data_IF_844204858264
#
_entry.id   IF_844204858264
#
_cell.length_a   1.000
_cell.length_b   1.000
_cell.length_c   1.000
_cell.angle_alpha   90.00
_cell.angle_beta   90.00
_cell.angle_gamma   90.00
#
_symmetry.space_group_name_H-M   'P 1'
#
loop_
_entity.id
_entity.type
_entity.pdbx_description
1 polymer ?
#
# COMPACT_ATOMS: atom_id res chain seq x y z
N UNK A 1 19.96 7.22 1.62
CA UNK A 1 18.22 6.77 0.65
C UNK A 1 17.55 6.41 1.49
N UNK A 2 16.54 6.72 2.23
CA UNK A 2 15.64 6.12 2.72
C UNK A 2 14.31 5.58 2.67
N UNK A 3 13.77 4.15 2.40
CA UNK A 3 12.47 3.89 2.03
C UNK A 3 11.75 3.68 3.00
N UNK A 4 9.98 4.20 2.67
CA UNK A 4 9.41 3.85 3.61
C UNK A 4 8.57 2.86 2.81
N UNK A 5 7.96 1.73 3.48
CA UNK A 5 6.96 0.93 2.91
C UNK A 5 5.70 1.45 4.23
N UNK A 6 4.46 1.54 3.53
CA UNK A 6 3.63 2.34 4.64
C UNK A 6 2.20 0.83 4.00
N UNK A 7 1.68 0.45 5.26
CA UNK A 7 0.28 -0.24 5.06
C UNK A 7 -0.20 -0.05 5.87
N UNK A 8 -1.55 -1.09 6.07
CA UNK A 8 -2.47 -0.63 7.48
C UNK A 8 -3.16 -2.27 7.27
N UNK A 9 -3.54 -2.36 8.71
CA UNK A 9 -3.63 -4.19 8.92
C UNK A 9 -5.65 -3.67 9.37
N UNK A 10 -5.83 -4.72 9.36
CA UNK A 10 -7.69 -4.93 9.49
C UNK A 10 -7.77 -6.18 8.94
N UNK A 11 -8.07 -7.08 9.57
CA UNK A 11 -8.54 -8.94 9.53
C UNK A 11 -7.44 -9.15 8.65
N UNK A 12 -6.12 -8.78 8.35
CA UNK A 12 -5.25 -9.44 7.73
C UNK A 12 -3.93 -10.34 8.24
N UNK A 13 -3.81 -10.88 9.61
CA UNK A 13 -3.63 -12.08 9.68
C UNK A 13 -3.50 -13.15 8.88
N UNK A 14 -3.34 -13.40 8.11
CA UNK A 14 -3.20 -14.78 7.25
C UNK A 14 -2.16 -14.14 6.27
N UNK A 15 -1.81 -12.80 5.83
CA UNK A 15 -0.92 -11.98 4.40
C UNK A 15 -0.14 -11.47 5.19
N UNK A 16 0.19 -11.02 6.49
CA UNK A 16 1.48 -9.94 7.14
C UNK A 16 2.84 -11.18 6.88
N UNK A 17 2.82 -11.71 7.51
CA UNK A 17 3.94 -12.80 6.82
C UNK A 17 4.54 -12.87 5.44
N UNK A 18 4.13 -12.99 4.77
CA UNK A 18 4.38 -13.27 3.17
C UNK A 18 4.44 -11.94 2.43
N UNK A 19 3.64 -10.82 2.69
CA UNK A 19 3.57 -9.83 2.48
C UNK A 19 5.08 -8.88 2.91
N UNK A 20 5.30 -9.50 4.58
CA UNK A 20 6.29 -8.60 4.98
C UNK A 20 7.85 -9.57 4.22
N UNK A 21 7.77 -10.98 4.03
CA UNK A 21 8.80 -11.35 3.17
C UNK A 21 8.85 -11.12 1.85
N UNK A 22 8.12 -10.71 0.92
CA UNK A 22 7.94 -10.50 -0.25
C UNK A 22 8.71 -9.15 -0.19
N UNK A 23 8.23 -8.00 0.78
CA UNK A 23 8.06 -6.83 0.21
C UNK A 23 9.69 -5.97 0.71
N UNK A 24 10.20 -7.03 1.90
CA UNK A 24 11.52 -6.99 2.27
C UNK A 24 12.37 -7.46 1.20
N UNK A 25 12.35 -8.24 0.83
CA UNK A 25 12.99 -8.77 -0.49
C UNK A 25 13.23 -7.94 -2.01
N UNK A 26 12.09 -6.71 -1.90
CA UNK A 26 12.22 -5.86 -3.11
C UNK A 26 12.80 -4.59 -2.58
N UNK A 27 12.52 -4.29 -1.16
CA UNK A 27 13.21 -2.99 -0.32
C UNK A 27 14.80 -3.21 -0.74
N UNK A 28 15.36 -4.85 -0.42
CA UNK A 28 16.76 -4.78 -0.40
C UNK A 28 17.29 -4.43 -1.74
N UNK A 29 16.48 -4.82 -2.83
CA UNK A 29 17.05 -4.78 -4.36
C UNK A 29 17.39 -3.24 -4.15
N UNK A 30 16.76 -2.21 -3.88
CA UNK A 30 16.99 -0.45 -4.10
C UNK A 30 17.17 -0.20 -2.87
N UNK A 31 17.67 -0.81 -1.70
CA UNK A 31 17.99 0.05 -0.54
C UNK A 31 18.24 -0.89 0.39
N UNK A 32 19.24 -0.78 1.24
CA UNK A 32 19.12 -1.57 2.62
C UNK A 32 18.95 -0.50 4.01
N UNK A 33 18.93 0.35 3.82
CA UNK A 33 18.22 1.68 4.45
C UNK A 33 16.66 1.75 4.45
N UNK A 34 16.07 1.15 4.63
CA UNK A 34 14.28 1.02 4.18
C UNK A 34 13.44 0.42 6.09
N UNK A 35 12.30 1.09 5.85
CA UNK A 35 11.53 1.06 6.83
C UNK A 35 10.08 0.36 6.69
N UNK A 36 9.46 -0.30 7.06
CA UNK A 36 7.82 -0.74 6.92
C UNK A 36 6.91 -0.62 7.71
N UNK A 37 6.27 -0.05 7.83
CA UNK A 37 5.32 0.92 8.44
C UNK A 37 4.01 0.05 8.67
N UNK A 38 4.00 -0.57 9.41
CA UNK A 38 1.96 -1.41 9.38
C UNK A 38 1.20 -0.52 10.64
N UNK A 39 0.23 -0.10 10.25
CA UNK A 39 -0.60 0.63 10.98
C UNK A 39 -1.71 -0.43 11.27
N UNK A 40 -1.75 -0.69 12.65
CA UNK A 40 -3.36 -1.59 12.93
C UNK A 40 -4.24 -0.70 13.38
N UNK A 41 -5.11 -0.55 12.30
CA UNK A 41 -6.69 -0.19 12.16
C UNK A 41 -7.39 -0.43 13.88
N UNK A 42 -7.22 -1.05 14.82
CA UNK A 42 -7.83 -1.65 15.81
C UNK A 42 -8.42 -2.99 15.28
N UNK A 43 -7.74 -4.19 14.69
CA UNK A 43 -7.89 -5.56 14.28
C UNK A 43 -8.26 -6.20 15.42
N UNK A 44 -9.74 -6.55 14.84
CA UNK A 44 -10.29 -7.64 15.85
C UNK A 44 -9.88 -8.96 15.87
N UNK A 45 -8.58 -9.41 14.81
CA UNK A 45 -7.73 -11.01 15.01
C UNK A 45 -6.64 -10.36 15.68
N UNK A 46 -5.87 -11.84 15.32
CA UNK A 46 -4.26 -12.06 15.59
C UNK A 46 -3.94 -10.96 14.64
N UNK A 47 -3.89 -10.19 13.75
CA UNK A 47 -3.26 -9.05 13.16
C UNK A 47 -2.03 -8.23 13.86
N UNK A 48 -2.23 -7.75 15.15
CA UNK A 48 -1.55 -6.80 15.83
C UNK A 48 -0.17 -7.94 16.43
N UNK A 49 -0.63 -8.79 16.92
CA UNK A 49 0.14 -9.69 17.60
C UNK A 49 1.26 -10.68 16.76
N UNK A 50 0.52 -10.37 15.45
CA UNK A 50 1.43 -11.27 14.46
C UNK A 50 2.52 -10.44 13.86
N UNK A 51 2.03 -9.40 13.75
CA UNK A 51 3.10 -8.00 13.46
C UNK A 51 4.29 -7.77 13.90
N UNK A 52 3.80 -7.75 15.67
CA UNK A 52 4.21 -7.38 16.86
C UNK A 52 5.74 -8.41 16.51
N UNK A 53 5.25 -10.17 16.64
CA UNK A 53 6.04 -11.46 16.55
C UNK A 53 7.17 -10.49 15.72
N UNK A 54 6.59 -10.86 14.45
CA UNK A 54 7.89 -10.17 13.28
C UNK A 54 8.48 -8.87 13.61
N UNK A 55 8.28 -8.00 13.87
CA UNK A 55 8.98 -6.53 14.13
C UNK A 55 9.98 -7.60 15.63
N UNK A 56 10.22 -8.31 16.70
CA UNK A 56 10.88 -8.56 17.78
C UNK A 56 11.82 -9.38 16.60
N UNK A 57 11.87 -9.56 15.48
CA UNK A 57 13.23 -10.45 14.54
C UNK A 57 13.36 -9.41 13.20
N UNK A 58 12.63 -8.56 13.22
CA UNK A 58 13.15 -7.40 11.58
C UNK A 58 13.37 -6.34 12.28
N UNK A 59 14.15 -5.25 12.35
CA UNK A 59 14.40 -4.06 12.71
C UNK A 59 14.12 -3.39 11.91
N UNK A 60 13.72 -3.87 10.83
CA UNK A 60 12.86 -2.21 9.64
C UNK A 60 11.15 -2.46 10.05
N UNK A 61 10.68 -3.07 10.45
CA UNK A 61 9.26 -3.62 11.04
C UNK A 61 9.17 -2.06 12.16
N UNK A 62 7.85 -1.26 11.69
CA UNK A 62 7.65 -0.44 13.00
C UNK A 62 5.94 -0.48 12.67
N UNK A 63 5.86 -0.89 14.41
CA UNK A 63 4.48 -1.41 14.17
C UNK A 63 3.23 0.48 14.63
N UNK A 64 2.42 0.50 14.93
CA UNK A 64 1.16 1.77 14.78
C UNK A 64 0.32 1.18 15.56
N UNK A 65 -0.04 1.12 16.48
CA UNK A 65 -1.67 0.38 16.59
C UNK A 65 -2.59 1.23 17.00
N UNK A 66 -3.52 1.90 16.58
CA UNK A 66 -4.62 3.11 16.21
C UNK A 66 -5.26 2.16 17.96
N UNK A 67 -6.11 3.06 18.39
CA UNK A 67 -6.66 3.02 19.74
C UNK A 67 -8.40 2.14 19.18
N UNK A 68 -8.27 2.08 18.22
CA UNK A 68 -9.47 1.47 17.75
C UNK A 68 -9.76 1.35 16.14
N UNK A 69 -11.12 1.00 15.32
CA UNK A 69 -11.06 1.03 13.65
C UNK A 69 -11.25 3.01 13.86
N UNK A 70 -10.32 3.25 12.88
CA UNK A 70 -10.90 4.67 12.12
C UNK A 70 -11.26 4.76 10.45
N UNK A 71 -10.85 3.47 10.33
CA UNK A 71 -10.89 3.06 8.92
C UNK A 71 -9.82 3.91 7.83
N UNK A 72 -9.86 2.71 6.92
CA UNK A 72 -8.12 2.90 5.34
C UNK A 72 -7.77 3.64 5.01
N UNK A 73 -7.91 4.97 5.58
CA UNK A 73 -7.59 6.28 4.65
C UNK A 73 -6.94 6.91 5.71
N UNK A 74 -7.55 6.70 7.09
CA UNK A 74 -6.93 7.18 8.49
C UNK A 74 -5.64 6.79 8.79
N UNK A 75 -5.65 5.72 8.74
CA UNK A 75 -5.18 4.76 9.07
C UNK A 75 -3.77 4.73 8.43
N UNK A 76 -3.69 4.79 6.65
CA UNK A 76 -2.80 5.18 5.87
C UNK A 76 -2.56 6.43 6.25
N UNK A 77 -3.11 7.59 6.65
CA UNK A 77 -2.56 8.97 7.16
C UNK A 77 -1.90 8.92 8.21
N UNK A 78 -2.01 7.95 9.03
CA UNK A 78 -1.25 7.85 10.16
C UNK A 78 0.11 6.91 10.34
N UNK A 79 0.09 6.24 9.14
CA UNK A 79 1.62 5.60 8.73
C UNK A 79 1.92 6.47 7.41
N UNK A 80 1.69 7.65 6.87
CA UNK A 80 2.20 8.50 6.34
C UNK A 80 3.20 9.58 7.04
N UNK A 81 2.21 9.35 8.38
CA UNK A 81 3.06 10.42 9.46
C UNK A 81 4.03 10.53 10.13
N UNK A 82 4.50 9.06 10.30
CA UNK A 82 5.44 7.95 10.86
C UNK A 82 6.27 7.69 9.90
N UNK A 83 6.19 7.71 8.52
CA UNK A 83 7.33 7.51 7.58
C UNK A 83 7.84 8.27 8.05
N UNK A 84 9.92 7.85 6.99
CA UNK A 84 10.80 9.04 7.32
C UNK A 84 11.55 8.72 6.43
N UNK A 85 11.29 7.78 5.17
CA UNK A 85 11.65 8.16 4.06
C UNK A 85 12.11 8.95 3.17
N UNK A 86 12.74 9.22 2.25
CA UNK A 86 12.98 9.90 1.13
C UNK A 86 11.43 9.36 -0.10
N UNK A 87 11.41 8.47 -0.58
CA UNK A 87 10.32 8.08 -1.30
C UNK A 87 9.67 7.08 -0.07
N UNK A 88 8.53 7.11 -0.53
CA UNK A 88 6.98 6.23 -0.08
C UNK A 88 6.29 5.37 -0.66
N UNK A 89 6.44 3.92 -0.56
CA UNK A 89 5.80 2.72 -1.30
C UNK A 89 4.41 2.82 -0.17
N UNK A 90 3.32 3.26 -1.09
CA UNK A 90 2.24 2.98 -0.59
C UNK A 90 1.48 1.29 -0.94
N UNK A 91 1.17 0.69 0.26
CA UNK A 91 0.49 -0.50 -0.51
C UNK A 91 -0.20 -1.56 0.70
N UNK A 92 -1.17 -2.03 -0.10
CA UNK A 92 -2.02 -3.00 0.61
C UNK A 92 -1.21 -4.05 1.27
N UNK A 93 -1.59 -4.74 2.71
CA UNK A 93 -0.95 -5.79 3.15
C UNK A 93 -1.58 -6.95 2.63
N UNK A 94 -2.57 -7.59 1.83
CA UNK A 94 -3.19 -8.24 1.38
C UNK A 94 -3.36 -8.84 -0.18
N UNK A 95 -2.25 -8.50 -0.43
CA UNK A 95 -1.22 -8.99 -1.52
C UNK A 95 -2.23 -9.45 -2.59
N UNK A 96 -3.23 -8.42 -2.97
CA UNK A 96 -3.96 -7.82 -4.08
C UNK A 96 -2.92 -7.33 -4.90
N UNK A 97 -2.34 -6.13 -4.80
CA UNK A 97 -1.25 -6.15 -5.86
C UNK A 97 0.37 -6.82 -5.16
N UNK A 98 1.31 -6.98 -6.18
CA UNK A 98 2.24 -7.76 -5.74
C UNK A 98 3.35 -6.76 -5.31
N UNK A 99 3.88 -7.01 -4.04
CA UNK A 99 4.80 -6.24 -4.01
C UNK A 99 6.13 -5.70 -4.41
N UNK A 100 6.43 -6.56 -5.33
CA UNK A 100 7.35 -6.74 -7.31
C UNK A 100 7.32 -5.58 -7.51
N UNK A 101 5.60 -4.66 -7.52
CA UNK A 101 5.36 -3.29 -8.19
C UNK A 101 7.02 -2.10 -7.15
N UNK A 102 7.05 -2.51 -6.32
CA UNK A 102 8.21 -1.55 -5.54
C UNK A 102 9.18 -1.15 -6.79
N UNK A 103 9.63 -2.46 -6.75
CA UNK A 103 11.60 -2.01 -7.74
C UNK A 103 10.56 -1.15 -8.96
N UNK A 104 9.50 -2.23 -9.72
CA UNK A 104 9.51 -1.64 -11.28
C UNK A 104 8.88 -0.13 -11.25
N UNK A 105 8.35 0.50 -9.96
CA UNK A 105 7.65 2.10 -9.70
C UNK A 105 8.84 2.86 -9.07
N UNK A 106 9.78 2.17 -8.54
CA UNK A 106 11.36 2.77 -8.74
C UNK A 106 12.05 3.54 -9.40
N UNK A 107 12.39 2.14 -10.46
CA UNK A 107 13.02 2.55 -11.46
C UNK A 107 12.10 3.58 -12.69
N UNK A 108 10.87 3.35 -12.42
CA UNK A 108 9.83 4.29 -13.76
C UNK A 108 10.37 6.11 -13.10
N UNK A 109 10.07 6.16 -11.84
CA UNK A 109 10.64 7.46 -10.42
C UNK A 109 11.77 8.23 -11.26
N UNK A 110 12.85 6.89 -11.37
CA UNK A 110 13.91 7.36 -11.00
C UNK A 110 14.34 7.78 -13.04
N UNK A 111 13.76 6.66 -13.78
CA UNK A 111 13.63 7.05 -15.18
C UNK A 111 13.24 8.31 -15.69
N UNK A 112 12.05 8.98 -15.00
CA UNK A 112 11.49 10.13 -15.68
C UNK A 112 11.33 11.24 -14.61
N UNK A 113 12.59 10.73 -13.16
CA UNK A 113 12.10 12.25 -12.40
C UNK A 113 10.75 12.68 -12.17
N UNK A 114 9.89 11.79 -11.85
CA UNK A 114 8.55 11.84 -11.47
C UNK A 114 8.80 12.45 -9.79
N UNK A 115 7.82 13.06 -9.63
CA UNK A 115 7.57 13.03 -7.80
C UNK A 115 6.49 12.04 -7.36
N UNK A 116 5.69 11.20 -8.55
CA UNK A 116 4.65 10.40 -8.07
C UNK A 116 4.92 9.12 -9.27
N UNK A 117 4.41 7.87 -8.89
CA UNK A 117 4.60 6.52 -9.53
C UNK A 117 3.45 6.00 -9.32
N UNK A 118 1.87 6.04 -10.07
CA UNK A 118 0.83 5.03 -9.45
C UNK A 118 0.10 4.20 -10.40
N UNK A 119 -0.13 2.96 -10.13
CA UNK A 119 -0.66 1.56 -10.87
C UNK A 119 -2.01 2.12 -11.91
N UNK A 120 -2.27 1.63 -13.11
CA UNK A 120 -3.32 1.13 -13.51
C UNK A 120 -4.35 0.18 -14.01
N UNK A 121 -5.18 -0.10 -13.08
CA UNK A 121 -5.79 -1.57 -13.97
C UNK A 121 -5.94 -1.38 -15.48
N UNK A 122 -5.30 -2.34 -16.57
CA UNK A 122 -5.91 -2.23 -17.52
C UNK A 122 -6.99 -2.83 -18.06
N UNK A 123 -7.94 -3.66 -17.33
CA UNK A 123 -9.23 -5.07 -17.51
C UNK A 123 -9.02 -4.70 -15.65
N UNK A 124 -10.45 -4.79 -15.29
CA UNK A 124 -11.24 -5.18 -13.86
C UNK A 124 -11.47 -6.54 -13.63
N UNK A 125 -11.48 -7.18 -12.85
CA UNK A 125 -11.09 -8.37 -12.77
C UNK A 125 -13.10 -8.41 -11.78
N UNK A 126 -13.45 -9.37 -12.01
CA UNK A 126 -15.11 -9.62 -11.76
C UNK A 126 -15.90 -9.80 -12.90
N UNK A 127 -17.57 -10.34 -12.46
CA UNK A 127 -18.65 -10.42 -13.52
C UNK A 127 -19.10 -9.44 -13.71
N UNK A 128 -20.11 -9.14 -15.02
CA UNK A 128 -20.33 -8.81 -15.94
C UNK A 128 -21.27 -7.48 -15.17
N UNK A 129 -21.87 -7.59 -14.26
CA UNK A 129 -21.94 -6.60 -13.15
C UNK A 129 -21.79 -5.66 -12.51
N UNK A 130 -20.07 -6.08 -12.01
CA UNK A 130 -18.97 -4.90 -11.45
C UNK A 130 -18.02 -4.45 -12.70
N UNK A 131 -18.08 -5.02 -13.78
CA UNK A 131 -17.79 -4.47 -15.27
C UNK A 131 -18.61 -3.39 -15.58
N UNK A 132 -20.32 -3.29 -15.28
CA UNK A 132 -21.05 -2.43 -16.15
C UNK A 132 -20.99 -1.32 -14.89
N UNK A 133 -20.98 -1.61 -13.55
CA UNK A 133 -21.28 -1.00 -12.20
C UNK A 133 -20.26 0.29 -12.44
N UNK A 134 -18.92 -0.40 -12.71
CA UNK A 134 -17.68 0.20 -12.51
C UNK A 134 -17.55 1.54 -13.47
N UNK A 135 -17.80 0.74 -14.78
CA UNK A 135 -18.26 1.87 -15.96
C UNK A 135 -18.96 3.27 -16.02
N UNK A 136 -20.17 2.77 -15.24
CA UNK A 136 -21.18 3.89 -14.95
C UNK A 136 -20.70 4.97 -14.08
N UNK A 137 -20.09 4.11 -12.55
CA UNK A 137 -19.34 4.89 -12.18
C UNK A 137 -18.46 6.11 -12.12
N UNK A 138 -17.52 5.55 -12.65
CA UNK A 138 -16.46 6.15 -13.48
C UNK A 138 -17.46 7.58 -14.73
N UNK A 139 -18.15 7.21 -15.38
CA UNK A 139 -18.58 8.07 -16.03
C UNK A 139 -19.22 9.35 -15.45
N UNK A 140 -20.24 9.00 -14.19
CA UNK A 140 -20.84 9.90 -12.84
C UNK A 140 -19.26 11.01 -12.47
N UNK A 141 -18.18 10.31 -12.12
CA UNK A 141 -17.06 11.18 -11.35
C UNK A 141 -16.54 11.78 -12.88
N UNK A 142 -16.50 11.70 -14.16
CA UNK A 142 -16.15 12.66 -15.15
C UNK A 142 -16.38 13.56 -15.15
N UNK A 143 -18.02 13.23 -15.29
CA UNK A 143 -19.33 14.08 -15.97
C UNK A 143 -19.47 15.28 -13.90
N UNK A 144 -19.07 15.16 -13.00
CA UNK A 144 -19.05 15.96 -11.69
C UNK A 144 -17.54 16.40 -11.42
N UNK A 145 -15.96 16.18 -11.61
CA UNK A 145 -15.14 16.26 -11.18
C UNK A 145 -14.74 16.76 -12.72
N UNK A 146 -13.95 18.18 -12.31
CA UNK A 146 -13.19 18.81 -13.28
C UNK A 146 -12.19 18.24 -13.74
N UNK A 147 -11.37 16.88 -12.83
CA UNK A 147 -9.86 16.41 -13.09
C UNK A 147 -10.15 15.80 -13.94
N UNK A 148 -8.99 15.09 -14.87
CA UNK A 148 -8.97 14.47 -15.56
C UNK A 148 -8.05 13.32 -14.98
N UNK A 149 -9.04 11.80 -14.78
CA UNK A 149 -9.11 11.02 -14.18
C UNK A 149 -8.54 9.71 -15.21
N UNK A 150 -7.50 9.32 -15.18
CA UNK A 150 -7.30 7.67 -15.94
C UNK A 150 -8.40 6.84 -15.30
N UNK A 151 -9.00 6.42 -16.03
CA UNK A 151 -9.50 4.77 -15.39
C UNK A 151 -9.46 3.52 -14.82
N UNK A 152 -9.54 3.08 -13.86
CA UNK A 152 -9.07 2.07 -12.96
C UNK A 152 -7.53 2.22 -11.98
N UNK A 153 -7.46 3.74 -11.66
CA UNK A 153 -6.40 3.80 -11.00
C UNK A 153 -6.53 3.20 -9.74
N UNK A 154 -4.89 2.18 -9.60
CA UNK A 154 -4.82 1.76 -8.21
C UNK A 154 -4.41 2.14 -7.21
N UNK A 155 -4.60 1.93 -6.11
CA UNK A 155 -4.11 2.57 -4.60
C UNK A 155 -2.49 2.36 -4.21
N UNK A 156 -1.95 1.62 -5.09
CA UNK A 156 -0.80 1.43 -4.55
C UNK A 156 -0.05 2.28 -5.49
N UNK A 157 1.23 2.96 -4.93
CA UNK A 157 2.01 4.03 -5.67
C UNK A 157 3.66 4.52 -5.02
N UNK A 158 4.57 4.89 -5.43
CA UNK A 158 5.46 5.29 -5.29
C UNK A 158 5.98 6.88 -5.39
#
# INVERSE_FOLDING_TARGET
MKLSIVTTLYQSSPFIPEFVRRVSAEAKKITGDYEIVMVDDGSPDNSLAQALALQSTDPHLRIIELSRNFGHHKAMMAGLEYASGDFVFLIDVDLEEPPELLTRFYDELKAGNWDVVYGLQKERKGGLIKKFGGRFGWWLIRLLVSVDMPFNLCTVRL
#
